data_IF_505943031935
#
_entry.id   IF_505943031935
#
_cell.length_a   1.000
_cell.length_b   1.000
_cell.length_c   1.000
_cell.angle_alpha   90.00
_cell.angle_beta   90.00
_cell.angle_gamma   90.00
#
_symmetry.space_group_name_H-M   'P 1'
#
loop_
_entity.id
_entity.type
_entity.pdbx_description
1 polymer ?
#
# COMPACT_ATOMS: atom_id res chain seq x y z
N UNK A 1 -40.17 9.27 -14.67
CA UNK A 1 -39.75 8.15 -14.09
C UNK A 1 -38.09 8.25 -13.87
N UNK A 2 -37.55 8.70 -12.68
CA UNK A 2 -36.08 9.02 -12.47
C UNK A 2 -35.31 7.47 -12.32
N UNK A 3 -34.53 7.11 -13.36
CA UNK A 3 -33.82 5.65 -13.24
C UNK A 3 -32.77 6.35 -12.16
N UNK A 4 -33.22 5.47 -11.08
CA UNK A 4 -32.03 5.59 -9.60
C UNK A 4 -30.73 4.92 -10.37
N UNK A 5 -29.75 5.77 -10.44
CA UNK A 5 -28.02 5.66 -10.73
C UNK A 5 -28.03 4.00 -9.37
N UNK A 6 -28.00 3.08 -9.85
CA UNK A 6 -27.25 2.90 -8.81
C UNK A 6 -26.12 2.67 -8.38
N UNK A 7 -25.61 3.90 -7.40
CA UNK A 7 -24.12 4.37 -7.37
C UNK A 7 -23.44 3.49 -6.49
N UNK A 8 -23.10 2.44 -7.72
CA UNK A 8 -21.86 1.57 -7.39
C UNK A 8 -20.86 2.09 -6.86
N UNK A 9 -20.55 1.31 -5.75
CA UNK A 9 -19.41 1.56 -5.15
C UNK A 9 -18.10 1.73 -5.69
N UNK A 10 -17.41 2.75 -6.05
CA UNK A 10 -16.33 3.84 -6.83
C UNK A 10 -14.97 3.08 -6.38
N UNK A 11 -14.07 2.28 -7.40
CA UNK A 11 -12.80 1.76 -7.46
C UNK A 11 -11.87 2.64 -7.92
N UNK A 12 -10.87 2.85 -7.59
CA UNK A 12 -9.19 3.81 -7.73
C UNK A 12 -8.51 3.06 -7.24
N UNK A 13 -7.45 2.56 -8.73
CA UNK A 13 -6.62 2.32 -8.10
C UNK A 13 -5.32 3.85 -8.43
N UNK A 14 -4.11 3.77 -7.31
CA UNK A 14 -3.43 4.49 -7.65
C UNK A 14 -2.15 3.94 -7.50
N UNK A 15 -1.20 4.41 -8.73
CA UNK A 15 0.03 3.86 -8.88
C UNK A 15 0.91 4.52 -8.30
N UNK A 16 2.05 4.30 -7.51
CA UNK A 16 3.31 5.08 -6.94
C UNK A 16 4.46 4.75 -7.38
N UNK A 17 4.85 6.06 -8.17
CA UNK A 17 5.90 5.97 -9.35
C UNK A 17 7.09 6.85 -8.61
N UNK A 18 8.37 6.33 -8.97
CA UNK A 18 9.80 7.49 -8.45
C UNK A 18 10.85 6.61 -9.21
N UNK A 19 10.96 7.14 -10.30
CA UNK A 19 12.27 6.15 -11.65
C UNK A 19 11.59 4.66 -11.38
N UNK A 20 10.66 4.08 -11.90
CA UNK A 20 9.79 3.00 -12.12
C UNK A 20 9.59 2.36 -13.47
N UNK A 21 10.62 2.80 -14.52
CA UNK A 21 10.25 2.57 -16.08
C UNK A 21 10.33 1.28 -16.65
N UNK A 22 11.24 0.28 -15.66
CA UNK A 22 11.56 -1.24 -16.24
C UNK A 22 10.39 -1.91 -16.01
N UNK A 23 9.99 -2.02 -14.59
CA UNK A 23 8.53 -2.77 -13.80
C UNK A 23 7.27 -2.19 -14.40
N UNK A 24 7.29 -0.98 -14.49
CA UNK A 24 6.06 -0.15 -15.30
C UNK A 24 5.93 -0.56 -17.09
N UNK A 25 7.19 -0.65 -17.89
CA UNK A 25 6.75 -1.28 -18.44
C UNK A 25 6.24 -2.91 -19.09
N UNK A 26 6.84 -3.74 -18.06
CA UNK A 26 6.58 -5.13 -17.97
C UNK A 26 5.25 -5.06 -17.43
N UNK A 27 4.36 -4.30 -16.42
CA UNK A 27 3.38 -4.52 -15.88
C UNK A 27 2.19 -3.59 -16.53
N UNK A 28 2.46 -3.06 -17.17
CA UNK A 28 1.42 -1.96 -18.12
C UNK A 28 -0.08 -2.67 -18.43
N UNK A 29 0.38 -3.59 -19.61
CA UNK A 29 -0.75 -4.39 -19.87
C UNK A 29 -1.72 -4.68 -18.67
N UNK A 30 -0.90 -5.91 -18.07
CA UNK A 30 -2.07 -6.19 -16.28
C UNK A 30 -2.13 -4.95 -16.03
N UNK A 31 -1.74 -3.91 -15.47
CA UNK A 31 -2.42 -2.78 -14.90
C UNK A 31 -3.46 -2.01 -15.54
N UNK A 32 -3.32 -2.11 -16.69
CA UNK A 32 -4.61 -1.74 -17.84
C UNK A 32 -5.71 -2.43 -18.07
N UNK A 33 -5.27 -3.66 -17.74
CA UNK A 33 -6.65 -4.82 -17.84
C UNK A 33 -7.81 -4.99 -16.43
N UNK A 34 -6.82 -4.17 -15.29
CA UNK A 34 -7.72 -3.87 -13.60
C UNK A 34 -8.92 -3.51 -14.13
N UNK A 35 -10.63 -4.34 -13.49
CA UNK A 35 -11.55 -3.44 -13.85
C UNK A 35 -11.42 -2.31 -12.70
N UNK A 36 -11.45 -0.80 -12.85
CA UNK A 36 -11.52 -0.24 -11.88
C UNK A 36 -12.78 1.21 -13.04
N UNK A 37 -13.19 1.92 -11.42
CA UNK A 37 -13.46 3.66 -12.53
C UNK A 37 -12.58 4.76 -12.56
N UNK A 38 -11.13 4.65 -12.00
CA UNK A 38 -10.43 5.30 -11.59
C UNK A 38 -8.75 4.60 -11.63
N UNK A 39 -7.86 4.77 -12.60
CA UNK A 39 -6.78 4.82 -12.16
C UNK A 39 -5.69 5.87 -13.12
N UNK A 40 -4.24 6.33 -11.69
CA UNK A 40 -3.84 7.18 -12.17
C UNK A 40 -2.39 6.95 -11.35
N UNK A 41 -1.25 7.48 -11.23
CA UNK A 41 -0.70 7.81 -11.13
C UNK A 41 0.03 8.81 -10.15
N UNK A 42 0.93 9.14 -9.08
CA UNK A 42 1.52 9.47 -8.26
C UNK A 42 3.02 9.47 -8.77
N UNK A 43 3.08 10.62 -9.43
CA UNK A 43 4.97 10.49 -9.45
C UNK A 43 5.37 11.48 -8.88
N UNK A 44 6.64 10.89 -8.26
CA UNK A 44 7.58 11.79 -7.40
C UNK A 44 8.78 12.60 -7.99
N UNK A 45 8.56 13.21 -9.20
CA UNK A 45 9.42 13.28 -10.23
C UNK A 45 10.69 12.79 -10.51
N UNK A 46 10.14 11.92 -11.49
CA UNK A 46 10.89 10.37 -12.17
C UNK A 46 11.50 11.08 -13.65
N UNK A 47 13.15 10.86 -13.77
CA UNK A 47 13.51 11.45 -14.69
C UNK A 47 13.87 10.03 -16.10
N UNK A 48 13.82 8.94 -15.77
CA UNK A 48 13.80 7.84 -16.33
C UNK A 48 13.17 7.53 -17.65
N UNK A 49 11.82 8.34 -17.88
CA UNK A 49 10.96 7.47 -18.74
C UNK A 49 9.51 7.08 -18.05
N UNK A 50 9.45 6.98 -16.81
CA UNK A 50 8.23 6.52 -16.28
C UNK A 50 7.06 7.66 -16.64
N UNK A 51 7.54 8.98 -16.50
CA UNK A 51 6.41 9.55 -16.92
C UNK A 51 6.05 9.46 -18.30
N UNK A 52 6.90 9.40 -19.35
CA UNK A 52 6.94 9.63 -20.69
C UNK A 52 5.38 7.95 -21.10
N UNK A 53 5.83 6.74 -20.28
CA UNK A 53 5.19 5.91 -20.34
C UNK A 53 3.80 6.46 -20.14
N UNK A 54 3.39 6.63 -18.43
CA UNK A 54 2.14 6.89 -18.31
C UNK A 54 1.55 7.71 -18.97
N UNK A 55 1.96 9.01 -19.83
CA UNK A 55 1.44 9.90 -20.60
C UNK A 55 0.99 9.54 -21.95
N UNK A 56 2.02 8.29 -22.61
CA UNK A 56 1.76 7.93 -23.95
C UNK A 56 0.58 6.38 -23.89
N UNK A 57 -0.02 5.96 -22.71
CA UNK A 57 -0.83 5.41 -22.34
C UNK A 57 -1.93 6.17 -21.73
N UNK A 58 -2.52 7.41 -21.39
CA UNK A 58 -3.68 7.99 -21.41
C UNK A 58 -3.72 7.79 -19.53
N UNK A 59 -2.68 7.41 -18.68
CA UNK A 59 -2.72 7.46 -17.43
C UNK A 59 -2.26 9.01 -16.83
N UNK A 60 -3.32 9.39 -15.92
CA UNK A 60 -3.12 10.93 -15.47
C UNK A 60 -1.96 11.14 -14.79
N UNK A 61 -1.69 11.47 -14.48
CA UNK A 61 -0.62 11.98 -13.92
C UNK A 61 -1.25 13.45 -12.59
N UNK A 62 -0.58 12.32 -11.43
CA UNK A 62 -0.75 13.50 -10.18
C UNK A 62 0.73 13.96 -9.83
N UNK A 63 1.30 15.08 -9.90
CA UNK A 63 2.22 15.99 -9.34
C UNK A 63 2.37 15.34 -8.09
N UNK A 64 3.39 14.73 -7.36
CA UNK A 64 3.78 14.95 -6.15
C UNK A 64 4.53 16.21 -5.59
N UNK A 65 4.02 16.86 -4.71
CA UNK A 65 4.27 18.15 -4.41
C UNK A 65 5.48 18.16 -2.75
N UNK A 66 5.16 16.87 -2.44
CA UNK A 66 5.86 17.06 -1.04
C UNK A 66 6.37 15.43 -1.30
N UNK A 67 7.94 15.63 -0.96
CA UNK A 67 8.61 14.03 -1.32
C UNK A 67 8.46 13.19 0.24
N UNK A 68 8.38 12.05 -0.75
CA UNK A 68 8.06 10.58 0.25
C UNK A 68 6.59 9.63 0.04
N UNK A 69 7.02 8.40 0.36
CA UNK A 69 5.63 7.49 0.17
C UNK A 69 4.71 8.04 0.55
N UNK A 70 4.69 8.12 2.17
CA UNK A 70 3.26 8.48 3.04
C UNK A 70 2.76 10.25 2.11
N UNK A 71 3.46 11.00 1.71
CA UNK A 71 3.11 12.20 0.86
C UNK A 71 2.49 11.77 -0.13
N UNK A 72 3.08 11.17 -1.25
CA UNK A 72 2.52 10.21 -2.34
C UNK A 72 0.71 9.40 -2.39
N UNK A 73 0.99 8.75 -0.86
CA UNK A 73 0.04 8.34 -0.63
C UNK A 73 -1.46 8.83 -0.24
N UNK A 74 -0.75 10.32 0.83
CA UNK A 74 -2.09 11.37 1.12
C UNK A 74 -2.73 12.03 0.31
N UNK A 75 -1.49 12.71 -0.83
CA UNK A 75 -1.97 13.48 -2.93
C UNK A 75 -2.86 12.22 -3.17
N UNK A 76 -2.19 11.34 -3.61
CA UNK A 76 -2.91 10.59 -4.56
C UNK A 76 -4.40 10.35 -3.94
N UNK A 77 -4.96 9.78 -2.53
CA UNK A 77 -5.94 9.34 -1.96
C UNK A 77 -6.67 10.87 -1.98
N UNK A 78 -6.44 12.34 -1.86
CA UNK A 78 -6.79 13.43 -1.51
C UNK A 78 -7.34 13.61 -3.42
N UNK A 79 -6.91 13.46 -4.12
CA UNK A 79 -6.87 13.20 -5.49
C UNK A 79 -8.04 12.01 -6.16
N UNK A 80 -7.83 11.60 -5.64
CA UNK A 80 -8.93 10.21 -5.49
C UNK A 80 -10.76 10.66 -5.76
N UNK A 81 -11.68 9.66 -6.18
CA UNK A 81 -12.29 10.16 -5.85
C UNK A 81 -13.40 8.61 -5.97
N UNK A 82 -12.87 7.39 -5.63
CA UNK A 82 -13.02 6.67 -5.35
C UNK A 82 -13.81 6.06 -4.21
N UNK A 83 -14.34 5.36 -3.40
CA UNK A 83 -15.05 4.94 -2.33
C UNK A 83 -14.18 3.51 -1.88
N UNK A 84 -13.45 2.70 -2.83
CA UNK A 84 -12.33 2.02 -2.43
C UNK A 84 -11.37 2.73 -3.15
N UNK A 85 -10.27 2.96 -2.61
CA UNK A 85 -8.96 3.27 -2.84
C UNK A 85 -8.02 2.02 -2.90
N UNK A 86 -7.10 1.25 -3.72
CA UNK A 86 -6.06 0.31 -3.88
C UNK A 86 -4.51 0.78 -4.16
N UNK A 87 -3.31 0.65 -3.22
CA UNK A 87 -2.24 1.30 -3.54
C UNK A 87 -1.67 0.60 -4.78
N UNK A 88 -0.30 0.90 -5.56
CA UNK A 88 0.11 -0.43 -6.02
C UNK A 88 1.22 0.37 -6.81
N UNK A 89 2.46 -0.41 -6.28
CA UNK A 89 3.74 -0.01 -6.57
C UNK A 89 4.24 -0.53 -8.40
N UNK A 90 4.63 -0.35 -9.20
CA UNK A 90 4.39 -1.10 -10.31
C UNK A 90 6.11 -1.36 -10.59
N UNK A 91 6.87 -1.67 -9.80
CA UNK A 91 8.21 -1.80 -9.69
C UNK A 91 8.56 -3.35 -9.73
N UNK A 92 7.70 -4.37 -10.29
CA UNK A 92 7.83 -5.47 -10.47
C UNK A 92 7.93 -6.16 -9.79
N UNK A 93 8.14 -6.20 -7.83
CA UNK A 93 7.99 -7.07 -7.29
C UNK A 93 6.89 -7.95 -6.68
N UNK A 94 5.39 -7.05 -6.71
CA UNK A 94 4.19 -7.50 -6.54
C UNK A 94 3.48 -7.71 -8.23
N UNK A 95 2.17 -8.60 -8.29
CA UNK A 95 0.95 -8.95 -9.40
C UNK A 95 0.05 -7.90 -8.92
N UNK A 96 -0.13 -7.38 -10.53
CA UNK A 96 -1.13 -6.11 -10.31
C UNK A 96 -2.29 -7.56 -10.25
N UNK A 97 -2.13 -8.73 -10.20
CA UNK A 97 -3.64 -9.63 -10.18
C UNK A 97 -4.27 -9.74 -9.00
N UNK A 98 -3.68 -9.35 -8.07
CA UNK A 98 -4.07 -9.32 -6.61
C UNK A 98 -5.03 -8.29 -6.28
N UNK A 99 -5.18 -7.06 -6.84
CA UNK A 99 -5.83 -5.63 -6.88
C UNK A 99 -7.19 -6.46 -6.84
N UNK A 100 -7.97 -6.51 -7.57
CA UNK A 100 -9.32 -7.58 -7.83
C UNK A 100 -9.62 -7.97 -6.37
N UNK A 101 -8.83 -9.16 -5.83
CA UNK A 101 -8.61 -9.61 -4.15
C UNK A 101 -8.78 -8.67 -2.65
N UNK A 102 -8.00 -7.67 -3.05
CA UNK A 102 -8.16 -6.35 -2.49
C UNK A 102 -9.67 -5.81 -2.48
N UNK A 103 -10.29 -5.18 -3.70
CA UNK A 103 -11.40 -4.76 -3.74
C UNK A 103 -12.44 -5.63 -3.22
N UNK A 104 -12.32 -6.74 -3.29
CA UNK A 104 -13.44 -7.75 -3.04
C UNK A 104 -13.42 -8.20 -1.49
N UNK A 105 -12.19 -7.82 -0.31
CA UNK A 105 -12.37 -7.52 0.55
C UNK A 105 -12.88 -6.13 1.39
N UNK A 106 -12.73 -5.64 0.84
CA UNK A 106 -13.12 -4.23 0.64
C UNK A 106 -14.78 -3.83 0.08
N UNK A 107 -15.11 -4.59 -0.22
CA UNK A 107 -16.62 -5.20 -0.73
C UNK A 107 -17.43 -5.50 0.45
N UNK A 108 -16.54 -6.66 1.09
CA UNK A 108 -16.66 -7.51 2.37
C UNK A 108 -17.24 -6.61 3.10
N UNK A 109 -16.41 -5.50 3.05
CA UNK A 109 -16.77 -4.74 4.48
C UNK A 109 -15.49 -4.44 5.30
N UNK A 110 -13.97 -4.92 4.98
CA UNK A 110 -12.87 -4.50 5.41
C UNK A 110 -12.86 -2.82 5.27
N UNK A 111 -12.27 -2.35 6.10
CA UNK A 111 -11.71 -1.09 6.17
C UNK A 111 -10.37 -0.87 5.62
N UNK A 112 -9.56 -1.81 5.25
CA UNK A 112 -8.28 -1.86 5.10
C UNK A 112 -7.86 -3.05 4.83
N UNK A 113 -7.30 -3.56 3.25
CA UNK A 113 -6.89 -4.92 2.92
C UNK A 113 -5.54 -4.61 2.77
N UNK A 114 -4.58 -5.71 3.16
CA UNK A 114 -3.32 -6.03 2.61
C UNK A 114 -3.23 -7.52 1.90
N UNK A 115 -2.56 -6.83 0.98
CA UNK A 115 -1.47 -8.51 0.62
C UNK A 115 -0.48 -8.40 1.50
N UNK A 116 -0.76 -9.67 1.98
CA UNK A 116 0.13 -10.17 3.08
C UNK A 116 1.43 -11.10 2.82
N UNK A 117 2.72 -10.84 2.53
CA UNK A 117 4.03 -11.81 2.32
C UNK A 117 4.30 -12.79 3.61
N UNK A 118 3.17 -12.60 4.48
CA UNK A 118 3.55 -13.59 5.78
C UNK A 118 2.81 -14.36 5.89
N UNK A 119 1.25 -14.65 5.09
CA UNK A 119 0.27 -15.78 4.81
C UNK A 119 0.68 -16.90 4.95
N UNK A 120 -0.44 -17.89 4.64
CA UNK A 120 0.05 -19.36 3.97
C UNK A 120 0.13 -19.31 2.33
N UNK A 121 0.80 -19.86 1.50
CA UNK A 121 0.46 -19.73 0.53
C UNK A 121 1.22 -18.13 -0.02
N UNK A 122 1.47 -17.38 0.81
CA UNK A 122 2.67 -16.36 0.42
C UNK A 122 3.95 -16.39 0.22
N UNK A 123 4.53 -15.46 -0.66
CA UNK A 123 5.82 -15.61 -1.09
C UNK A 123 6.65 -14.28 -0.31
N UNK A 124 8.10 -14.43 0.07
CA UNK A 124 8.86 -13.73 0.33
C UNK A 124 10.32 -13.37 -0.46
N UNK A 125 10.38 -12.09 -0.87
CA UNK A 125 12.09 -12.68 -1.86
C UNK A 125 13.02 -13.06 -0.43
N UNK A 126 12.93 -13.11 0.56
CA UNK A 126 13.96 -13.52 1.69
C UNK A 126 13.58 -14.87 1.99
N UNK A 127 12.94 -15.34 1.21
CA UNK A 127 11.98 -16.93 1.81
C UNK A 127 13.46 -18.14 1.47
N UNK A 128 14.27 -18.09 0.34
CA UNK A 128 15.09 -18.21 0.11
C UNK A 128 16.64 -18.50 1.08
N UNK A 129 16.84 -16.59 1.62
CA UNK A 129 17.94 -16.35 2.46
C UNK A 129 18.70 -17.26 3.38
N UNK A 130 19.87 -17.14 3.89
CA UNK A 130 20.05 -17.71 5.04
C UNK A 130 19.66 -17.02 6.35
N UNK A 131 19.91 -15.16 5.80
CA UNK A 131 19.51 -14.87 6.87
C UNK A 131 18.30 -13.61 6.76
N UNK A 132 17.09 -14.27 6.96
CA UNK A 132 16.43 -12.95 6.23
C UNK A 132 15.60 -11.83 7.14
N UNK A 133 16.81 -10.99 7.47
CA UNK A 133 16.84 -9.77 8.45
C UNK A 133 15.90 -8.66 7.96
N UNK A 134 15.21 -8.35 7.20
CA UNK A 134 14.09 -7.33 6.88
C UNK A 134 13.11 -7.93 6.98
N UNK A 135 12.70 -10.11 6.50
CA UNK A 135 11.31 -10.42 6.83
C UNK A 135 11.34 -10.63 8.49
N UNK A 136 12.06 -10.97 9.26
CA UNK A 136 12.59 -10.93 10.83
C UNK A 136 12.23 -9.83 11.36
N UNK A 137 12.59 -8.57 10.85
CA UNK A 137 12.21 -7.03 11.23
C UNK A 137 10.88 -7.08 11.01
N UNK A 138 10.23 -7.13 10.00
CA UNK A 138 8.96 -6.75 9.50
C UNK A 138 7.70 -7.51 10.53
N UNK A 139 8.29 -9.03 11.10
CA UNK A 139 7.64 -10.06 11.54
C UNK A 139 7.91 -9.59 12.83
N UNK A 140 8.36 -8.81 13.43
CA UNK A 140 9.04 -8.56 14.95
C UNK A 140 8.08 -6.92 15.24
N UNK A 141 7.99 -5.77 14.32
CA UNK A 141 7.31 -4.78 14.16
C UNK A 141 6.01 -5.22 14.17
N UNK A 142 5.21 -6.20 13.59
CA UNK A 142 4.02 -6.63 13.43
C UNK A 142 3.58 -7.14 14.56
N UNK A 143 4.33 -8.24 15.17
CA UNK A 143 4.10 -8.82 16.63
C UNK A 143 3.75 -7.24 17.69
N UNK A 144 4.59 -6.68 17.73
CA UNK A 144 4.54 -5.38 18.59
C UNK A 144 3.68 -4.84 18.45
N UNK A 145 3.00 -4.21 17.20
CA UNK A 145 1.61 -3.67 17.10
C UNK A 145 -0.13 -5.13 17.60
N UNK A 146 0.40 -6.22 16.84
CA UNK A 146 -0.66 -6.57 17.57
C UNK A 146 -0.97 -7.13 18.89
N UNK A 147 0.57 -7.01 19.74
CA UNK A 147 0.37 -7.07 21.45
C UNK A 147 0.09 -5.63 21.52
N UNK A 148 0.15 -4.35 21.39
CA UNK A 148 0.13 -3.37 21.95
C UNK A 148 -1.26 -2.90 21.53
N UNK A 149 -2.10 -3.19 20.53
CA UNK A 149 -3.39 -2.44 19.84
C UNK A 149 -4.19 -3.45 19.17
N UNK A 150 -3.64 -4.89 18.66
CA UNK A 150 -4.51 -6.19 18.51
C UNK A 150 -4.75 -7.13 19.35
N UNK A 151 -5.05 -6.57 20.36
CA UNK A 151 -5.31 -7.61 21.56
C UNK A 151 -6.84 -8.70 21.34
N UNK A 152 -7.59 -8.04 21.22
CA UNK A 152 -8.74 -8.41 20.99
C UNK A 152 -9.45 -8.38 19.03
N UNK A 153 -8.74 -8.22 18.31
CA UNK A 153 -8.65 -8.46 17.05
C UNK A 153 -8.20 -9.48 16.23
N UNK A 154 -8.69 -9.41 15.10
CA UNK A 154 -8.15 -10.92 14.04
C UNK A 154 -6.26 -10.09 13.77
N UNK A 155 -5.29 -11.35 14.39
CA UNK A 155 -4.02 -11.04 14.19
C UNK A 155 -3.79 -10.63 12.50
N UNK A 156 -3.05 -9.46 12.75
CA UNK A 156 -2.73 -8.75 11.04
C UNK A 156 -1.05 -9.38 11.25
N UNK A 157 -0.83 -10.06 9.68
CA UNK A 157 0.27 -11.06 9.29
C UNK A 157 1.33 -9.85 8.94
N UNK A 158 0.98 -8.90 8.02
CA UNK A 158 2.06 -8.01 7.30
C UNK A 158 1.81 -6.42 7.64
N UNK A 159 2.00 -5.92 8.79
CA UNK A 159 1.30 -4.52 8.80
C UNK A 159 1.97 -3.07 7.91
N UNK A 160 3.09 -3.62 7.38
CA UNK A 160 4.05 -2.57 6.89
C UNK A 160 4.48 -3.00 5.31
N UNK A 161 3.48 -4.07 4.88
CA UNK A 161 3.62 -3.93 3.29
C UNK A 161 2.68 -3.00 2.51
N UNK A 162 3.39 -2.78 1.41
CA UNK A 162 2.93 -1.55 0.60
C UNK A 162 1.75 -1.54 -0.37
N UNK A 163 1.35 -2.56 -0.68
CA UNK A 163 0.09 -3.55 -1.10
C UNK A 163 -0.65 -3.56 -0.36
N UNK A 164 -1.85 -2.84 -0.29
CA UNK A 164 -3.24 -2.25 0.11
C UNK A 164 -4.00 -1.60 -0.28
N UNK A 165 -5.54 -1.68 -0.27
CA UNK A 165 -6.75 -1.06 -0.36
C UNK A 165 -6.84 -0.61 1.18
N UNK A 166 -8.14 0.07 1.10
CA UNK A 166 -8.85 0.73 2.17
C UNK A 166 -10.35 1.74 1.71
N UNK A 167 -11.00 1.67 2.49
CA UNK A 167 -12.23 2.88 2.04
C UNK A 167 -11.05 4.10 2.55
N UNK A 168 -11.62 5.20 1.49
CA UNK A 168 -11.81 6.05 1.85
C UNK A 168 -12.11 7.04 3.37
N UNK A 169 -13.09 6.28 3.50
CA UNK A 169 -13.59 6.78 4.74
C UNK A 169 -12.40 6.47 5.95
N UNK A 170 -11.73 5.04 6.02
CA UNK A 170 -11.45 5.06 6.87
C UNK A 170 -9.88 5.29 6.47
N UNK A 171 -9.01 5.92 5.19
CA UNK A 171 -8.28 6.46 5.05
C UNK A 171 -8.23 8.12 6.25
N UNK A 172 -9.17 8.61 5.75
CA UNK A 172 -9.71 10.01 6.04
C UNK A 172 -9.79 9.81 8.41
N UNK A 173 -10.21 8.67 8.39
CA UNK A 173 -10.46 8.40 9.71
C UNK A 173 -9.15 8.18 10.36
N UNK A 174 -8.20 7.23 9.97
CA UNK A 174 -7.07 7.22 10.15
C UNK A 174 -5.98 8.51 9.98
N UNK A 175 -6.37 9.02 9.04
CA UNK A 175 -5.68 10.20 9.02
C UNK A 175 -3.70 10.47 9.43
N UNK A 176 -3.25 9.41 8.59
CA UNK A 176 -1.85 9.08 8.63
C UNK A 176 -0.88 10.62 8.53
N UNK A 177 0.05 10.60 9.13
CA UNK A 177 0.68 11.49 8.98
C UNK A 177 2.41 11.44 8.82
N UNK A 178 2.75 10.39 8.21
CA UNK A 178 4.22 9.72 8.18
C UNK A 178 4.62 10.36 6.86
N UNK A 179 5.67 11.15 6.27
CA UNK A 179 5.34 11.53 4.76
C UNK A 179 6.63 10.42 4.13
N UNK A 180 7.05 9.38 4.43
CA UNK A 180 7.77 8.68 4.03
C UNK A 180 7.62 6.87 4.39
N UNK A 181 8.36 6.12 4.27
CA UNK A 181 8.21 4.75 4.32
C UNK A 181 7.48 4.01 5.95
N UNK A 182 7.17 5.13 6.61
CA UNK A 182 6.33 4.87 8.01
C UNK A 182 4.98 4.80 8.02
N UNK A 183 4.62 5.38 6.65
CA UNK A 183 2.97 5.42 6.50
C UNK A 183 2.15 4.43 6.55
N UNK A 184 3.10 3.12 6.12
CA UNK A 184 2.00 1.89 5.62
C UNK A 184 1.99 1.54 7.30
N UNK A 185 3.06 1.09 8.66
CA UNK A 185 2.66 0.69 9.37
C UNK A 185 2.29 1.75 10.23
N UNK A 186 2.25 3.16 10.39
CA UNK A 186 1.24 4.32 10.88
C UNK A 186 -0.45 3.77 10.30
N UNK A 187 -0.49 2.96 9.31
CA UNK A 187 -1.71 2.94 8.61
C UNK A 187 -2.59 1.84 9.58
N UNK A 188 -1.50 1.06 9.44
CA UNK A 188 -2.08 -0.56 10.46
C UNK A 188 -2.32 0.07 12.10
N UNK A 189 -1.40 0.79 12.51
CA UNK A 189 -1.55 0.99 13.84
C UNK A 189 -2.66 2.00 14.14
N UNK A 190 -2.72 2.37 13.61
CA UNK A 190 -3.97 3.47 13.72
C UNK A 190 -5.66 2.41 13.04
N UNK A 191 -5.48 2.09 12.55
CA UNK A 191 -6.66 1.05 12.28
C UNK A 191 -7.07 -0.18 13.65
N UNK A 192 -6.25 -0.41 14.10
CA UNK A 192 -6.32 -1.57 14.57
C UNK A 192 -6.77 -0.75 16.70
N UNK A 193 -6.17 0.97 15.93
CA UNK A 193 -6.97 1.34 17.46
C UNK A 193 -8.05 2.30 17.36
N UNK A 194 -8.22 2.27 15.98
CA UNK A 194 -9.81 2.77 15.66
C UNK A 194 -11.05 1.44 15.65
N UNK A 195 -10.17 1.00 16.00
CA UNK A 195 -10.99 -1.02 15.95
C UNK A 195 -11.96 -1.03 14.14
N UNK A 196 -11.19 -0.96 13.34
CA UNK A 196 -11.25 -0.74 12.00
C UNK A 196 -10.64 -2.13 11.51
N UNK A 197 -11.32 -2.91 10.60
CA UNK A 197 -11.74 -4.42 10.14
C UNK A 197 -10.34 -4.34 9.09
N UNK A 198 -9.57 -5.48 9.29
CA UNK A 198 -8.65 -5.44 8.25
C UNK A 198 -8.58 -7.21 7.96
N UNK A 199 -8.81 -6.76 6.78
CA UNK A 199 -8.42 -8.71 5.99
C UNK A 199 -7.19 -8.34 4.76
N UNK A 200 -6.41 -9.51 5.28
CA UNK A 200 -5.54 -9.96 4.49
C UNK A 200 -5.94 -11.45 3.15
N UNK A 201 -4.97 -10.72 1.76
CA UNK A 201 -5.09 -11.96 1.39
C UNK A 201 -3.66 -12.82 0.88
N UNK A 202 -3.05 -13.47 0.87
CA UNK A 202 -1.73 -14.00 0.51
C UNK A 202 -1.28 -13.71 -0.72
N UNK A 203 -0.04 -13.41 -0.90
CA UNK A 203 0.59 -12.36 -2.52
C UNK A 203 1.81 -12.80 -2.41
N UNK A 204 2.86 -12.82 -2.94
CA UNK A 204 3.80 -12.89 -3.49
C UNK A 204 4.83 -11.98 -3.83
N UNK A 205 5.77 -11.66 -3.22
CA UNK A 205 6.87 -10.51 -2.89
C UNK A 205 8.47 -10.92 -3.71
N UNK A 206 8.37 -10.98 -5.39
CA UNK A 206 9.41 -10.87 -6.17
C UNK A 206 10.72 -9.96 -6.06
N UNK A 207 11.72 -10.56 -6.58
CA UNK A 207 12.59 -9.31 -6.79
C UNK A 207 11.98 -8.35 -8.04
N UNK A 208 12.50 -6.95 -7.69
CA UNK A 208 12.07 -6.01 -8.66
C UNK A 208 12.73 -6.18 -9.94
N UNK A 209 11.78 -5.99 -10.99
CA UNK A 209 12.43 -6.12 -12.07
C UNK A 209 13.47 -5.22 -12.53
N UNK A 210 13.49 -3.76 -12.30
CA UNK A 210 14.30 -2.49 -12.43
C UNK A 210 14.71 -1.69 -11.02
N UNK A 211 15.76 -1.27 -10.70
CA UNK A 211 16.31 0.07 -9.85
C UNK A 211 16.36 -1.07 -8.83
N UNK A 212 16.91 0.22 -7.99
CA UNK A 212 17.13 -0.16 -6.53
C UNK A 212 16.10 0.00 -5.54
N UNK A 213 16.33 -0.41 -3.96
CA UNK A 213 15.33 -0.01 -3.53
C UNK A 213 15.01 1.19 -3.06
N UNK A 214 14.01 2.32 -2.63
CA UNK A 214 14.14 3.20 -2.25
C UNK A 214 13.94 3.11 -0.81
N UNK A 215 13.40 2.38 -0.74
CA UNK A 215 13.38 2.17 1.26
C UNK A 215 14.97 1.36 1.74
N UNK A 216 15.84 1.98 2.47
CA UNK A 216 16.90 1.73 3.37
C UNK A 216 16.58 0.73 4.57
N UNK A 217 16.92 -0.27 4.49
CA UNK A 217 16.23 -1.33 5.69
C UNK A 217 16.64 -0.67 7.04
N UNK A 218 18.10 -0.15 7.23
CA UNK A 218 18.14 0.37 8.17
C UNK A 218 17.68 1.79 8.90
N UNK A 219 17.64 2.74 7.99
CA UNK A 219 16.90 3.95 8.24
C UNK A 219 15.32 3.81 8.65
N UNK A 220 15.15 2.79 7.98
CA UNK A 220 13.45 2.90 7.99
C UNK A 220 13.35 1.58 8.78
N UNK A 221 13.84 0.59 9.69
CA UNK A 221 13.60 0.17 11.00
C UNK A 221 13.62 0.87 11.97
N UNK A 222 15.30 2.16 11.99
CA UNK A 222 15.01 2.88 13.26
C UNK A 222 13.93 4.27 13.30
N UNK A 223 13.22 4.23 12.09
CA UNK A 223 11.77 5.05 12.09
C UNK A 223 11.02 4.27 12.23
N UNK A 224 10.46 3.33 12.29
CA UNK A 224 9.66 2.05 13.16
C UNK A 224 9.83 2.29 14.20
N UNK A 225 10.90 1.53 15.09
CA UNK A 225 11.18 2.00 16.32
C UNK A 225 10.91 3.13 17.45
N UNK A 226 11.47 4.36 15.84
CA UNK A 226 10.99 5.33 17.20
C UNK A 226 9.48 5.70 17.24
N UNK A 227 8.51 5.57 16.08
CA UNK A 227 7.17 5.69 15.83
C UNK A 227 6.89 4.06 16.68
N UNK A 228 6.98 3.45 17.22
CA UNK A 228 6.38 2.84 18.29
C UNK A 228 6.91 3.25 19.83
N UNK A 229 7.88 3.40 19.81
CA UNK A 229 8.49 3.95 20.85
C UNK A 229 7.30 5.32 21.47
N UNK A 230 7.24 5.82 20.12
CA UNK A 230 6.57 7.69 20.51
C UNK A 230 5.13 7.28 21.13
N UNK A 231 4.47 6.33 20.15
CA UNK A 231 3.11 6.11 20.84
C UNK A 231 2.90 5.68 21.69
N UNK A 232 3.61 4.15 22.37
CA UNK A 232 3.75 3.48 23.44
C UNK A 232 3.51 4.86 24.59
N UNK A 233 4.80 5.40 24.54
CA UNK A 233 4.77 6.74 25.79
C UNK A 233 3.75 7.45 25.48
N UNK A 234 3.52 8.54 24.41
CA UNK A 234 2.21 9.31 24.59
C UNK A 234 0.86 8.94 24.66
N UNK A 235 0.42 7.58 24.83
CA UNK A 235 -0.89 6.65 25.04
C UNK A 235 -1.54 7.42 23.86
N UNK A 236 -0.97 8.26 22.90
CA UNK A 236 -2.20 8.52 21.41
C UNK A 236 -2.06 7.83 20.30
#
# INVERSE_FOLDING_TARGET
MVQGESSGVKRTVILLTLNEVDGLSALLQSIQTIETEELFAVDGGSTDGTRQILEDNGIRIVEQTVRGRGAAICEGVLAATGDHIVLFSPDGNEDPADIPCLFELLAGGCDMAIASRFLPESENEEDDDLLPLRKWANIFFGQALNIGWGRNRPFVSDTINGFRGFSREAFLAMSPQSNGFTIEYEMTARALRLGLDIGEIPTREGPRLGGGSKALSIPTGIAFLRFLIGHWIRGI
#
